data_IF_117975986897
#
_entry.id   IF_117975986897
#
_cell.length_a   1.000
_cell.length_b   1.000
_cell.length_c   1.000
_cell.angle_alpha   90.00
_cell.angle_beta   90.00
_cell.angle_gamma   90.00
#
_symmetry.space_group_name_H-M   'P 1'
#
loop_
_entity.id
_entity.type
_entity.pdbx_description
1 polymer ?
#
# COMPACT_ATOMS: atom_id res chain seq x y z
N UNK A 1 -2.31 12.94 -11.58
CA UNK A 1 -3.01 11.86 -10.60
C UNK A 1 -3.12 13.06 -8.85
N UNK A 2 -3.93 12.79 -8.24
CA UNK A 2 -4.08 12.95 -6.68
C UNK A 2 -3.47 11.92 -6.05
N UNK A 3 -2.10 11.99 -5.28
CA UNK A 3 -2.11 10.69 -4.42
C UNK A 3 -1.68 11.36 -2.83
N UNK A 4 -2.39 10.34 -2.00
CA UNK A 4 -2.02 10.95 -0.69
C UNK A 4 -0.99 9.21 -0.20
N UNK A 5 0.27 10.06 0.40
CA UNK A 5 1.56 9.34 0.99
C UNK A 5 1.51 9.05 2.79
N UNK A 6 0.89 8.18 3.16
CA UNK A 6 0.95 7.76 4.37
C UNK A 6 2.11 6.90 5.00
N UNK A 7 3.09 7.24 6.07
CA UNK A 7 3.90 6.45 6.36
C UNK A 7 3.87 6.58 8.05
N UNK A 8 5.26 6.47 8.70
CA UNK A 8 5.32 6.63 9.96
C UNK A 8 4.96 8.09 10.72
N UNK A 9 5.40 9.28 10.19
CA UNK A 9 4.86 10.28 10.26
C UNK A 9 3.58 10.93 9.99
N UNK A 10 2.93 10.49 9.16
CA UNK A 10 1.43 10.52 8.35
C UNK A 10 1.09 9.08 8.50
N UNK A 11 0.53 8.40 9.48
CA UNK A 11 -0.07 7.48 9.45
C UNK A 11 -1.45 7.08 9.03
N UNK A 12 -2.49 6.28 8.80
CA UNK A 12 -3.73 5.98 8.61
C UNK A 12 -4.13 6.12 9.73
N UNK A 13 -5.48 6.55 9.75
CA UNK A 13 -6.61 6.42 10.82
C UNK A 13 -7.21 4.97 10.96
N UNK A 14 -7.74 4.79 11.97
CA UNK A 14 -8.27 3.23 11.84
C UNK A 14 -9.40 3.21 10.66
N UNK A 15 -9.91 3.82 10.68
CA UNK A 15 -11.63 3.83 9.08
C UNK A 15 -10.39 3.88 7.69
N UNK A 16 -9.81 4.76 8.04
CA UNK A 16 -8.86 4.58 6.37
C UNK A 16 -8.02 3.42 6.09
N UNK A 17 -7.46 2.77 7.12
CA UNK A 17 -7.03 1.36 7.02
C UNK A 17 -7.68 0.30 6.86
N UNK A 18 -8.88 0.20 7.63
CA UNK A 18 -10.16 -0.63 6.86
C UNK A 18 -10.72 -0.69 5.96
N UNK A 19 -10.46 0.27 5.51
CA UNK A 19 -10.88 1.19 3.56
C UNK A 19 -9.95 0.90 3.14
N UNK A 20 -8.71 0.48 3.41
CA UNK A 20 -7.57 0.06 2.18
C UNK A 20 -7.46 -1.36 2.28
N UNK A 21 -8.01 -2.01 3.45
CA UNK A 21 -7.73 -3.35 3.42
C UNK A 21 -8.64 -4.06 2.96
N UNK A 22 -9.48 -3.50 2.96
CA UNK A 22 -10.86 -4.15 2.25
C UNK A 22 -10.77 -3.64 0.78
N UNK A 23 -10.07 -2.44 0.08
CA UNK A 23 -9.77 -2.59 -0.95
C UNK A 23 -8.80 -3.12 -1.64
N UNK A 24 -7.49 -3.11 -0.81
CA UNK A 24 -6.49 -4.19 -1.09
C UNK A 24 -7.64 -5.81 -0.97
N UNK A 25 -7.68 -6.16 -0.47
CA UNK A 25 -8.26 -7.85 -0.34
C UNK A 25 -9.18 -7.89 -1.74
N UNK A 26 -10.14 -6.85 -1.75
CA UNK A 26 -10.95 -7.44 -3.02
C UNK A 26 -10.30 -7.10 -4.37
N UNK A 27 -9.37 -6.15 -4.57
CA UNK A 27 -8.93 -5.71 -5.77
C UNK A 27 -7.12 -5.85 -5.97
N UNK A 28 -7.16 -6.96 -5.17
CA UNK A 28 -5.59 -7.83 -5.23
C UNK A 28 -5.97 -9.48 -6.19
N UNK A 29 -7.18 -10.03 -6.03
CA UNK A 29 -7.61 -10.99 -6.86
C UNK A 29 -7.43 -12.10 -6.25
N UNK A 30 -6.38 -13.20 -7.29
CA UNK A 30 -5.80 -14.25 -7.34
C UNK A 30 -4.36 -14.01 -6.33
N UNK A 31 -4.03 -12.79 -6.43
CA UNK A 31 -2.95 -12.44 -5.49
C UNK A 31 -2.79 -12.29 -4.19
N UNK A 32 -4.36 -11.78 -4.14
CA UNK A 32 -4.72 -11.76 -2.71
C UNK A 32 -3.99 -12.39 -1.49
N UNK A 33 -3.84 -11.83 -0.29
CA UNK A 33 -3.63 -12.01 0.84
C UNK A 33 -4.82 -12.07 1.66
N UNK A 34 -4.87 -12.98 2.82
CA UNK A 34 -5.92 -12.93 3.92
C UNK A 34 -5.76 -11.34 4.44
N UNK A 35 -6.96 -10.83 4.92
CA UNK A 35 -7.12 -9.35 5.58
C UNK A 35 -6.04 -9.29 6.51
N UNK A 36 -5.74 -9.92 7.64
CA UNK A 36 -4.42 -10.14 7.95
C UNK A 36 -2.96 -9.79 8.08
N UNK A 37 -3.05 -10.69 6.93
CA UNK A 37 -1.16 -10.18 6.38
C UNK A 37 -1.20 -9.06 5.10
N UNK A 38 -2.82 -8.72 4.82
CA UNK A 38 -2.59 -7.14 4.64
C UNK A 38 -2.44 -6.03 5.39
N UNK A 39 -3.22 -6.29 6.44
CA UNK A 39 -3.04 -5.50 7.74
C UNK A 39 -1.58 -5.26 8.39
N UNK A 40 -1.05 -6.73 9.04
CA UNK A 40 0.38 -6.70 9.29
C UNK A 40 1.32 -6.32 8.22
N UNK A 41 1.19 -5.84 7.09
CA UNK A 41 1.88 -5.16 6.13
C UNK A 41 1.88 -3.69 6.36
N UNK A 42 0.56 -3.51 6.13
CA UNK A 42 0.00 -2.25 6.18
C UNK A 42 1.11 -1.54 7.86
N UNK A 43 0.78 -2.14 9.02
CA UNK A 43 1.16 -1.64 10.27
C UNK A 43 2.63 -1.81 9.99
N UNK A 44 3.36 -2.74 9.59
CA UNK A 44 4.66 -2.73 9.17
C UNK A 44 5.01 -1.34 8.10
N UNK A 45 4.68 -0.97 7.21
CA UNK A 45 4.78 0.12 6.71
C UNK A 45 4.60 1.37 7.25
N UNK A 46 4.12 1.79 8.43
CA UNK A 46 3.51 2.77 9.33
C UNK A 46 4.36 2.75 10.23
N UNK A 47 4.93 1.90 10.85
CA UNK A 47 5.71 1.59 12.04
C UNK A 47 4.19 1.83 13.38
N UNK A 48 3.47 0.83 13.07
CA UNK A 48 2.54 0.31 14.19
C UNK A 48 2.83 -0.59 15.27
N UNK A 49 3.58 -1.24 14.85
CA UNK A 49 4.47 -2.71 15.16
C UNK A 49 6.10 -2.06 15.04
N UNK A 50 6.79 -3.36 15.58
CA UNK A 50 8.51 -2.63 15.52
C UNK A 50 8.98 -3.54 14.08
N UNK A 51 9.06 -2.78 13.56
CA UNK A 51 9.43 -2.91 12.02
C UNK A 51 10.40 -1.87 11.38
N UNK A 52 11.08 -1.94 10.07
CA UNK A 52 11.83 -1.11 9.68
C UNK A 52 11.11 0.16 8.53
N UNK A 53 9.86 0.05 8.64
CA UNK A 53 8.59 0.92 8.52
C UNK A 53 8.38 0.56 6.54
N UNK A 54 7.98 1.95 6.06
CA UNK A 54 7.75 1.93 4.85
C UNK A 54 7.07 2.86 4.54
N UNK A 55 6.17 2.94 3.29
CA UNK A 55 5.43 4.29 3.18
C UNK A 55 4.01 3.68 2.40
N UNK A 56 2.96 4.04 1.51
CA UNK A 56 1.96 3.64 1.47
C UNK A 56 1.24 4.79 0.33
N UNK A 57 1.29 4.70 -0.69
CA UNK A 57 0.54 5.59 -1.53
C UNK A 57 -0.52 5.09 -2.26
N UNK A 58 -1.55 6.08 -1.85
CA UNK A 58 -3.23 5.69 -2.49
C UNK A 58 -3.66 7.06 -3.94
N UNK A 59 -4.30 6.34 -4.20
CA UNK A 59 -5.07 7.38 -5.69
C UNK A 59 -6.37 7.01 -5.77
N UNK A 60 -7.67 8.50 -5.74
CA UNK A 60 -7.09 9.40 -5.29
C UNK A 60 -6.75 9.82 -4.17
N UNK A 61 -7.63 9.28 -3.15
CA UNK A 61 -7.75 8.85 -1.73
C UNK A 61 -7.90 7.91 -1.35
N UNK A 62 -7.82 7.68 0.14
CA UNK A 62 -7.81 6.41 0.92
C UNK A 62 -9.47 6.08 0.84
N UNK A 63 -10.36 7.01 1.05
CA UNK A 63 -11.59 7.12 1.34
C UNK A 63 -12.31 6.62 0.64
N UNK A 64 -11.99 6.69 -0.83
CA UNK A 64 -12.35 5.88 -1.99
C UNK A 64 -11.17 5.59 -3.14
N UNK A 65 -10.38 4.90 -2.52
CA UNK A 65 -8.74 4.02 -3.38
C UNK A 65 -9.72 3.37 -5.00
N UNK A 66 -8.90 4.07 -5.56
CA UNK A 66 -8.71 3.85 -7.55
C UNK A 66 -7.30 2.75 -7.81
N UNK A 67 -6.12 2.82 -6.74
CA UNK A 67 -5.22 2.44 -6.90
C UNK A 67 -4.63 2.53 -5.50
N UNK A 68 -3.69 1.37 -4.89
CA UNK A 68 -3.18 1.61 -3.62
C UNK A 68 -1.21 1.12 -3.87
N UNK A 69 -0.51 1.39 -3.49
CA UNK A 69 1.09 0.43 -3.59
C UNK A 69 0.88 0.64 -2.11
N UNK A 70 1.75 -0.33 -1.67
CA UNK A 70 2.56 -0.70 -0.08
C UNK A 70 3.86 -0.98 -0.07
N UNK A 71 4.84 -0.24 -0.08
CA UNK A 71 6.09 -0.35 0.16
C UNK A 71 6.14 -0.83 1.58
N UNK A 72 7.49 -1.79 1.90
CA UNK A 72 7.90 -1.74 2.84
C UNK A 72 9.55 -1.81 2.56
N UNK A 73 10.28 -1.20 3.73
CA UNK A 73 11.82 -1.28 3.90
C UNK A 73 12.04 -2.50 4.49
N UNK A 74 13.16 -2.91 4.20
CA UNK A 74 13.86 -4.46 4.24
C UNK A 74 15.13 -3.94 5.32
N UNK A 75 15.46 -3.12 5.66
CA UNK A 75 16.78 -2.97 6.19
C UNK A 75 17.87 -3.52 5.95
N UNK A 76 17.91 -3.26 4.58
CA UNK A 76 18.77 -4.57 3.90
C UNK A 76 19.74 -3.55 3.13
N UNK A 77 19.75 -2.28 3.16
CA UNK A 77 20.49 -1.21 2.17
C UNK A 77 21.91 -1.60 1.91
N UNK A 78 22.36 -1.71 0.90
CA UNK A 78 24.04 -1.77 0.81
C UNK A 78 23.93 -3.59 0.25
N UNK A 79 22.83 -4.37 0.20
CA UNK A 79 22.73 -5.65 0.47
C UNK A 79 22.12 -6.43 -0.82
N UNK A 80 20.67 -6.40 -0.10
CA UNK A 80 19.48 -6.48 -1.11
C UNK A 80 18.98 -4.90 -1.35
N UNK A 81 17.62 -5.16 -2.29
CA UNK A 81 17.04 -3.80 -2.65
C UNK A 81 16.30 -3.08 -1.06
N UNK A 82 16.53 -2.13 -0.71
CA UNK A 82 16.02 -0.94 0.22
C UNK A 82 14.20 -1.35 0.34
N UNK A 83 13.86 -1.51 -0.56
CA UNK A 83 12.42 -1.20 -0.23
C UNK A 83 12.25 -2.44 -1.41
N UNK A 84 10.74 -3.04 -0.80
CA UNK A 84 10.35 -4.48 -1.32
C UNK A 84 8.88 -3.57 -1.38
N UNK A 85 8.41 -3.91 -2.98
CA UNK A 85 6.84 -3.57 -2.98
C UNK A 85 5.73 -4.88 -2.78
N UNK A 86 5.26 -4.90 -1.81
CA UNK A 86 4.32 -5.74 -0.93
C UNK A 86 3.21 -6.11 -1.90
N UNK A 87 2.52 -5.27 -1.99
CA UNK A 87 1.16 -4.61 -2.42
C UNK A 87 1.55 -3.87 -3.83
N UNK A 88 1.04 -3.72 -5.21
CA UNK A 88 -0.03 -3.00 -6.22
C UNK A 88 -1.61 -3.53 -6.31
N UNK A 89 -2.62 -2.53 -6.26
CA UNK A 89 -3.81 -2.81 -6.65
C UNK A 89 -4.62 -1.62 -7.34
N UNK A 90 -4.77 -2.28 -8.55
CA UNK A 90 -5.83 -1.20 -9.30
C UNK A 90 -6.82 -1.64 -8.84
N UNK A 91 -8.31 -0.57 -8.81
CA UNK A 91 -9.84 -1.20 -9.29
C UNK A 91 -10.21 -1.79 -10.37
N UNK A 92 -10.64 -3.03 -10.23
CA UNK A 92 -10.89 -3.97 -11.23
C UNK A 92 -11.61 -3.06 -12.58
N UNK A 93 -12.24 -2.23 -12.57
CA UNK A 93 -13.36 -1.31 -13.67
C UNK A 93 -11.85 0.07 -14.14
N UNK A 94 -11.11 0.11 -13.38
CA UNK A 94 -9.61 0.81 -13.50
C UNK A 94 -8.39 0.34 -14.33
N UNK A 95 -8.28 -1.10 -14.20
CA UNK A 95 -7.15 -1.70 -15.11
C UNK A 95 -6.98 -1.64 -16.37
N UNK A 96 -5.94 -1.73 -16.72
CA UNK A 96 -5.20 -1.44 -18.25
C UNK A 96 -4.96 -0.09 -18.51
N UNK A 97 -5.19 0.74 -17.56
CA UNK A 97 -5.18 2.18 -17.71
C UNK A 97 -3.84 3.03 -17.22
N UNK A 98 -3.27 1.93 -17.28
CA UNK A 98 -1.41 2.53 -16.87
C UNK A 98 -1.63 2.93 -15.10
N UNK A 99 -2.45 3.07 -14.95
CA UNK A 99 -2.36 3.65 -13.19
C UNK A 99 -1.51 3.43 -11.95
N UNK A 100 -1.42 2.00 -12.04
CA UNK A 100 -0.67 1.65 -11.28
C UNK A 100 1.20 1.88 -11.03
N UNK A 101 1.59 1.95 -12.63
CA UNK A 101 2.69 2.10 -13.04
C UNK A 101 2.59 4.04 -12.73
N UNK A 102 1.80 4.30 -13.08
CA UNK A 102 2.38 6.10 -12.79
C UNK A 102 2.57 6.15 -10.67
N UNK A 103 1.70 5.19 -10.44
CA UNK A 103 1.67 5.23 -8.94
C UNK A 103 2.80 5.03 -8.49
N UNK A 104 3.66 3.90 -9.26
CA UNK A 104 5.17 3.47 -8.66
C UNK A 104 6.02 4.69 -9.06
N UNK A 105 5.78 5.12 -10.05
CA UNK A 105 6.84 6.20 -10.99
C UNK A 105 6.40 7.77 -9.89
N UNK A 106 5.75 7.59 -8.73
CA UNK A 106 5.31 9.37 -8.17
C UNK A 106 6.88 9.58 -7.47
#
# INVERSE_FOLDING_TARGET
MKIQYFDFNNPLSQDEKSTLIDFLHTHLDQYGDPREHIKNCIEFATKEIISFGGFILVSPDVTNPIAAVVINNTGMRGYIPQHILVYIATHRDHRGKGIGKQLVQS
#
